data_IF_072169645085
#
_entry.id   IF_072169645085
#
_cell.length_a   1.000
_cell.length_b   1.000
_cell.length_c   1.000
_cell.angle_alpha   90.00
_cell.angle_beta   90.00
_cell.angle_gamma   90.00
#
_symmetry.space_group_name_H-M   'P 1'
#
loop_
_entity.id
_entity.type
_entity.pdbx_description
1 polymer ?
#
# COMPACT_ATOMS: atom_id res chain seq x y z
N UNK A 1 -46.26 -3.02 9.29
CA UNK A 1 -46.63 -4.72 8.48
C UNK A 1 -47.01 -4.83 9.64
N UNK A 2 -48.36 -5.46 9.57
CA UNK A 2 -49.08 -6.55 10.75
C UNK A 2 -49.58 -7.89 10.00
N UNK A 3 -49.50 -8.54 10.95
CA UNK A 3 -49.85 -10.13 10.26
C UNK A 3 -50.91 -10.07 10.09
N UNK A 4 -51.01 -10.86 9.20
CA UNK A 4 -52.41 -11.73 8.64
C UNK A 4 -52.95 -12.76 9.01
N UNK A 5 -52.68 -13.66 10.60
CA UNK A 5 -53.06 -14.47 11.01
C UNK A 5 -53.49 -13.73 12.48
N UNK A 6 -52.89 -12.93 13.09
CA UNK A 6 -53.18 -12.07 14.45
C UNK A 6 -53.30 -10.80 14.45
N UNK A 7 -53.49 -10.10 13.22
CA UNK A 7 -53.92 -8.91 13.02
C UNK A 7 -52.49 -7.83 14.11
N UNK A 8 -51.87 -8.58 14.30
CA UNK A 8 -50.65 -7.89 15.50
C UNK A 8 -49.88 -7.15 14.80
N UNK A 9 -49.20 -5.86 14.96
CA UNK A 9 -48.05 -4.92 14.13
C UNK A 9 -46.63 -6.15 14.23
N UNK A 10 -46.39 -6.53 13.25
CA UNK A 10 -44.99 -7.78 12.94
C UNK A 10 -43.34 -6.92 13.19
N UNK A 11 -42.95 -7.03 14.12
CA UNK A 11 -41.68 -6.50 14.87
C UNK A 11 -40.30 -7.29 14.43
N UNK A 12 -39.88 -6.49 13.12
CA UNK A 12 -38.94 -7.19 12.34
C UNK A 12 -39.24 -7.50 10.78
N UNK A 13 -38.75 -8.93 10.64
CA UNK A 13 -38.96 -9.31 9.27
C UNK A 13 -40.42 -10.28 9.26
N UNK A 14 -41.49 -9.58 8.48
CA UNK A 14 -42.46 -10.78 8.38
C UNK A 14 -41.65 -12.35 7.59
N UNK A 15 -42.66 -13.24 8.41
CA UNK A 15 -42.06 -14.78 7.45
C UNK A 15 -42.99 -14.89 6.52
N UNK A 16 -42.83 -15.31 5.47
CA UNK A 16 -43.83 -16.01 4.57
C UNK A 16 -44.22 -17.31 4.63
N UNK A 17 -45.56 -18.09 5.25
CA UNK A 17 -45.62 -19.51 5.38
C UNK A 17 -47.01 -19.62 4.69
N UNK A 18 -47.00 -20.68 4.35
CA UNK A 18 -48.14 -21.55 3.96
C UNK A 18 -48.98 -22.16 5.17
N UNK A 19 -50.54 -21.42 5.11
CA UNK A 19 -51.12 -22.03 5.87
C UNK A 19 -52.52 -22.80 4.91
N UNK A 20 -52.82 -23.88 5.19
CA UNK A 20 -53.86 -24.38 4.53
C UNK A 20 -54.15 -23.89 2.94
N UNK A 21 -52.67 -23.90 2.23
CA UNK A 21 -52.67 -24.04 1.10
C UNK A 21 -52.55 -22.91 0.22
N UNK A 22 -52.44 -21.39 1.57
CA UNK A 22 -52.44 -20.25 0.79
C UNK A 22 -51.19 -19.50 1.71
N UNK A 23 -50.56 -18.53 0.86
CA UNK A 23 -49.52 -18.13 1.30
C UNK A 23 -49.78 -16.61 1.76
N UNK A 24 -49.36 -16.54 3.21
CA UNK A 24 -49.53 -15.40 4.21
C UNK A 24 -48.34 -14.58 4.76
N UNK A 25 -48.23 -13.55 5.23
CA UNK A 25 -47.06 -12.79 5.58
C UNK A 25 -47.41 -12.93 7.72
N UNK A 26 -46.65 -13.68 7.98
CA UNK A 26 -47.27 -13.49 9.47
C UNK A 26 -45.67 -13.79 10.55
N UNK A 27 -45.97 -13.11 11.63
CA UNK A 27 -45.45 -12.62 12.69
C UNK A 27 -44.49 -14.53 13.00
N UNK A 28 -43.16 -13.99 13.88
CA UNK A 28 -42.50 -15.01 14.19
C UNK A 28 -43.24 -16.03 15.20
N UNK A 29 -44.08 -15.61 16.09
CA UNK A 29 -44.80 -16.37 17.00
C UNK A 29 -46.43 -16.92 15.74
N UNK A 30 -46.28 -16.59 14.89
CA UNK A 30 -47.71 -17.23 14.24
C UNK A 30 -47.21 -17.98 13.23
N UNK A 31 -45.76 -17.87 12.64
CA UNK A 31 -44.89 -18.92 11.40
C UNK A 31 -45.05 -20.08 12.07
N UNK A 32 -45.46 -20.95 13.12
CA UNK A 32 -45.18 -21.93 13.48
C UNK A 32 -46.85 -22.63 13.18
N UNK A 33 -47.56 -21.94 12.77
CA UNK A 33 -49.25 -22.87 12.10
C UNK A 33 -48.89 -23.34 10.87
N UNK A 34 -48.07 -22.79 10.16
CA UNK A 34 -47.88 -23.63 8.46
C UNK A 34 -46.88 -24.17 8.43
N UNK A 35 -46.60 -24.69 7.10
CA UNK A 35 -44.88 -24.84 6.76
C UNK A 35 -44.58 -23.76 6.55
N UNK A 36 -42.98 -23.02 7.11
CA UNK A 36 -42.56 -22.31 6.84
C UNK A 36 -41.52 -23.09 5.13
N UNK A 37 -42.31 -23.22 4.34
CA UNK A 37 -41.45 -22.90 3.18
C UNK A 37 -40.51 -21.93 2.95
N UNK A 38 -39.32 -21.84 3.56
CA UNK A 38 -38.20 -21.25 3.45
C UNK A 38 -37.74 -21.73 1.16
N UNK A 39 -38.55 -20.28 0.64
CA UNK A 39 -38.10 -20.02 -0.41
C UNK A 39 -36.00 -20.10 -0.38
N UNK A 40 -36.17 -21.37 -0.51
CA UNK A 40 -34.84 -21.35 -1.07
C UNK A 40 -34.54 -20.44 -2.11
N UNK A 41 -33.71 -19.04 -2.03
CA UNK A 41 -34.05 -18.27 -3.03
C UNK A 41 -33.01 -18.33 -3.70
N UNK A 42 -33.38 -19.08 -5.30
CA UNK A 42 -32.84 -19.01 -6.39
C UNK A 42 -31.95 -17.59 -6.26
N UNK A 43 -30.67 -17.66 -6.41
CA UNK A 43 -29.61 -16.95 -6.54
C UNK A 43 -29.93 -15.32 -6.00
N UNK A 44 -29.53 -14.90 -4.77
CA UNK A 44 -28.45 -13.95 -4.52
C UNK A 44 -27.49 -14.30 -3.58
N UNK A 45 -26.36 -15.31 -3.99
CA UNK A 45 -25.16 -15.16 -4.02
C UNK A 45 -25.08 -13.97 -4.47
N UNK A 46 -25.33 -13.07 -3.80
CA UNK A 46 -24.20 -11.74 -3.40
C UNK A 46 -23.12 -12.75 -2.51
N UNK A 47 -22.06 -13.49 -3.58
CA UNK A 47 -20.84 -13.57 -3.07
C UNK A 47 -20.40 -12.49 -2.24
N UNK A 48 -20.60 -12.31 -1.09
CA UNK A 48 -19.13 -12.07 -0.18
C UNK A 48 -18.68 -13.21 -0.75
N UNK A 49 -17.68 -12.74 -1.93
CA UNK A 49 -16.37 -13.63 -1.64
C UNK A 49 -15.95 -12.77 -0.54
N UNK A 50 -16.17 -13.76 -0.12
CA UNK A 50 -14.50 -14.44 0.86
C UNK A 50 -13.70 -13.78 0.14
N UNK A 51 -13.10 -12.57 0.10
CA UNK A 51 -11.21 -12.37 -0.07
C UNK A 51 -11.21 -13.35 0.34
N UNK A 52 -11.02 -14.94 0.01
CA UNK A 52 -10.28 -15.30 0.42
C UNK A 52 -8.98 -14.75 0.89
N UNK A 53 -8.10 -14.84 2.39
CA UNK A 53 -7.16 -13.52 2.07
C UNK A 53 -6.23 -14.80 1.97
N UNK A 54 -6.13 -14.04 0.87
CA UNK A 54 -4.62 -15.05 0.03
C UNK A 54 -3.59 -14.12 0.78
N UNK A 55 -3.18 -14.62 1.79
CA UNK A 55 -2.03 -14.24 2.34
C UNK A 55 -1.26 -14.79 1.07
N UNK A 56 -0.75 -13.36 0.62
CA UNK A 56 0.19 -13.60 -0.39
C UNK A 56 0.94 -14.54 0.41
N UNK A 57 1.35 -15.94 -0.27
CA UNK A 57 2.60 -16.26 0.21
C UNK A 57 3.81 -15.56 0.11
N UNK A 58 4.67 -15.27 0.63
CA UNK A 58 6.35 -15.07 0.96
C UNK A 58 6.91 -15.87 -0.56
N UNK A 59 6.43 -14.89 -1.67
CA UNK A 59 7.86 -15.42 -2.83
C UNK A 59 8.87 -14.43 -2.58
N UNK A 60 9.50 -15.39 -2.12
CA UNK A 60 11.26 -15.69 -2.15
C UNK A 60 12.23 -14.33 -1.53
N UNK A 61 12.53 -14.49 0.03
CA UNK A 61 13.48 -13.50 0.20
C UNK A 61 14.57 -13.52 -0.32
N UNK A 62 15.08 -12.71 -1.79
CA UNK A 62 16.44 -12.16 -1.65
C UNK A 62 16.66 -11.81 -0.59
N UNK A 63 18.08 -12.34 0.04
CA UNK A 63 19.34 -11.68 0.90
C UNK A 63 19.55 -10.27 0.64
N UNK A 64 18.57 -9.58 1.09
CA UNK A 64 18.87 -7.84 1.16
C UNK A 64 19.27 -8.43 2.56
N UNK A 65 20.49 -6.98 2.88
CA UNK A 65 20.77 -6.78 4.29
C UNK A 65 19.21 -6.44 4.97
N UNK A 66 19.45 -7.54 6.34
CA UNK A 66 18.08 -7.74 7.06
C UNK A 66 17.16 -6.18 7.87
N UNK A 67 17.73 -5.14 7.44
CA UNK A 67 18.40 -3.58 7.79
C UNK A 67 18.08 -2.89 6.71
N UNK A 68 17.72 -3.14 5.57
CA UNK A 68 17.92 -2.39 4.46
C UNK A 68 16.59 -0.97 4.63
N UNK A 69 15.57 -1.52 5.82
CA UNK A 69 14.75 -0.43 5.76
C UNK A 69 15.23 0.85 6.92
N UNK A 70 16.28 0.48 7.74
CA UNK A 70 16.99 1.53 8.91
C UNK A 70 18.10 2.32 8.11
N UNK A 71 18.75 1.50 6.79
CA UNK A 71 19.79 1.78 6.11
C UNK A 71 19.14 2.81 4.75
N UNK A 72 18.12 2.75 4.36
CA UNK A 72 17.13 3.52 3.51
C UNK A 72 17.18 5.07 4.22
N UNK A 73 16.06 4.73 5.79
CA UNK A 73 15.90 5.84 6.41
C UNK A 73 16.76 6.39 7.29
N UNK A 74 17.73 6.13 7.68
CA UNK A 74 19.06 7.06 8.11
C UNK A 74 19.92 7.96 6.61
N UNK A 75 19.97 7.21 5.53
CA UNK A 75 20.17 7.82 4.48
C UNK A 75 19.42 8.98 3.62
N UNK A 76 18.34 8.79 3.58
CA UNK A 76 17.60 9.85 3.85
C UNK A 76 17.28 10.72 4.79
N UNK A 77 17.82 10.76 6.06
CA UNK A 77 17.39 11.74 6.84
C UNK A 77 18.81 12.21 6.82
N UNK A 78 20.06 11.55 6.62
CA UNK A 78 21.55 12.31 6.48
C UNK A 78 21.08 13.08 5.59
N UNK A 79 20.67 13.29 4.84
CA UNK A 79 20.58 13.88 2.81
C UNK A 79 19.67 14.84 2.81
N UNK A 80 18.71 14.76 4.52
CA UNK A 80 17.61 15.93 4.60
C UNK A 80 16.36 15.51 3.46
N UNK A 81 16.43 14.59 2.92
CA UNK A 81 15.02 14.23 2.41
C UNK A 81 13.96 13.60 2.86
N UNK A 82 12.71 14.61 2.22
CA UNK A 82 11.53 13.98 2.29
C UNK A 82 11.13 12.91 1.99
N UNK A 83 10.43 11.46 2.15
CA UNK A 83 9.91 10.47 1.25
C UNK A 83 8.97 11.01 0.09
N UNK A 84 8.88 12.05 -0.09
CA UNK A 84 7.99 12.51 -1.40
C UNK A 84 9.36 13.04 -2.05
N UNK A 85 10.07 13.71 -1.79
CA UNK A 85 11.75 14.24 -2.64
C UNK A 85 12.25 13.05 -2.93
N UNK A 86 12.99 12.50 -1.97
CA UNK A 86 13.53 10.63 -2.59
C UNK A 86 12.78 10.03 -3.69
N UNK A 87 11.85 10.04 -3.67
CA UNK A 87 10.85 9.63 -4.37
C UNK A 87 10.53 9.77 -6.29
N UNK A 88 11.16 11.38 -6.28
CA UNK A 88 10.97 12.25 -7.02
C UNK A 88 12.27 11.91 -7.80
N UNK A 89 13.57 11.62 -7.18
CA UNK A 89 14.61 11.58 -7.44
C UNK A 89 15.10 10.21 -8.06
N UNK A 90 14.11 9.38 -7.23
CA UNK A 90 14.68 7.79 -8.17
C UNK A 90 13.56 7.51 -9.22
N UNK A 91 12.06 8.02 -8.80
CA UNK A 91 11.41 8.42 -10.13
C UNK A 91 10.59 7.07 -9.74
N UNK A 92 10.08 6.79 -8.39
CA UNK A 92 8.86 6.35 -7.78
C UNK A 92 7.88 7.00 -6.36
N UNK A 93 6.69 6.78 -6.64
CA UNK A 93 5.82 7.31 -5.87
C UNK A 93 6.65 6.98 -4.10
N UNK A 94 6.15 7.93 -3.44
CA UNK A 94 6.24 8.47 -2.19
C UNK A 94 5.49 7.03 -0.93
N UNK A 95 4.41 6.32 -1.35
CA UNK A 95 3.83 5.63 -1.21
C UNK A 95 4.97 4.10 -1.10
N UNK A 96 5.77 4.10 -2.18
CA UNK A 96 6.91 2.83 -2.41
C UNK A 96 7.64 3.10 -1.34
N UNK A 97 8.48 4.10 -1.11
CA UNK A 97 9.62 4.72 -0.31
C UNK A 97 8.72 4.05 1.15
N UNK A 98 7.94 4.85 1.64
CA UNK A 98 7.06 4.43 3.13
C UNK A 98 7.07 2.74 2.99
N UNK A 99 6.44 2.16 2.18
CA UNK A 99 6.59 0.40 2.10
C UNK A 99 8.30 0.18 2.27
N UNK A 100 9.16 0.36 1.65
CA UNK A 100 10.21 -0.03 1.75
C UNK A 100 10.66 0.46 3.34
N UNK A 101 10.79 1.55 4.19
CA UNK A 101 10.87 2.03 5.22
C UNK A 101 10.35 1.61 6.10
N UNK A 102 9.02 0.95 6.38
CA UNK A 102 8.22 0.50 6.92
C UNK A 102 8.05 -0.98 6.95
N UNK A 103 9.12 -1.55 6.34
CA UNK A 103 9.36 -3.30 5.91
C UNK A 103 8.71 -3.90 5.29
N UNK A 104 7.48 -3.29 4.64
CA UNK A 104 6.26 -3.90 3.90
C UNK A 104 6.68 -4.53 2.57
N UNK A 105 8.00 -3.98 2.42
CA UNK A 105 7.90 -4.57 1.28
C UNK A 105 9.45 -4.60 1.00
N UNK A 106 9.95 -5.75 0.21
CA UNK A 106 11.26 -5.90 -0.42
C UNK A 106 11.40 -4.90 -1.67
N UNK A 107 12.74 -4.11 -1.87
CA UNK A 107 13.08 -3.27 -2.85
C UNK A 107 13.55 -4.44 -3.81
N UNK A 108 13.07 -4.09 -5.42
CA UNK A 108 13.44 -5.07 -6.40
C UNK A 108 14.99 -4.43 -6.83
N UNK A 109 15.76 -5.67 -7.80
CA UNK A 109 17.06 -5.00 -8.11
C UNK A 109 17.63 -3.21 -8.53
N UNK A 110 16.19 -3.33 -9.16
CA UNK A 110 16.04 -1.92 -9.92
C UNK A 110 16.08 -1.08 -8.94
N UNK A 111 15.02 -1.16 -8.08
CA UNK A 111 14.92 -0.21 -6.81
C UNK A 111 16.27 -0.01 -5.80
N UNK A 112 16.49 -1.40 -6.05
CA UNK A 112 18.02 -1.05 -4.50
C UNK A 112 19.14 -0.44 -5.57
N UNK A 113 19.44 -0.62 -6.74
CA UNK A 113 20.59 0.19 -8.10
C UNK A 113 20.15 1.65 -7.33
N UNK A 114 18.85 2.19 -7.51
CA UNK A 114 18.16 3.42 -7.80
C UNK A 114 18.77 4.51 -6.64
N UNK A 115 18.47 3.86 -5.13
CA UNK A 115 18.89 3.36 -4.21
C UNK A 115 19.95 4.34 -3.74
N UNK A 116 20.97 3.00 -4.15
CA UNK A 116 22.49 3.00 -4.13
C UNK A 116 22.90 4.75 -4.32
N UNK A 117 22.50 4.13 -5.39
CA UNK A 117 23.05 5.93 -6.21
C UNK A 117 22.64 7.22 -6.02
N UNK A 118 20.89 7.14 -5.34
CA UNK A 118 20.65 8.67 -4.93
C UNK A 118 20.54 8.76 -3.58
N UNK A 119 21.27 7.97 -2.62
CA UNK A 119 21.38 8.13 -1.30
C UNK A 119 22.92 7.60 -0.99
N UNK A 120 24.31 7.29 -2.06
CA UNK A 120 25.25 6.69 -1.80
C UNK A 120 25.73 5.78 -0.61
N UNK A 121 24.54 4.97 -0.49
CA UNK A 121 24.88 3.01 0.40
C UNK A 121 24.83 2.47 -0.53
N UNK A 122 25.54 1.26 0.27
CA UNK A 122 24.73 0.16 -0.65
C UNK A 122 24.19 -0.85 0.36
N UNK A 123 23.35 -1.18 -0.63
CA UNK A 123 22.11 -2.10 0.07
C UNK A 123 21.99 -3.70 -0.43
N UNK A 124 22.85 -4.33 -1.74
CA UNK A 124 23.49 -5.46 -1.98
C UNK A 124 24.67 -5.86 -1.51
N UNK A 125 24.62 -6.78 -1.49
CA UNK A 125 26.31 -7.48 -0.99
C UNK A 125 26.42 -7.68 -2.38
N UNK A 126 27.47 -6.91 -3.12
CA UNK A 126 27.45 -7.39 -4.69
C UNK A 126 29.04 -8.06 -4.78
N UNK A 127 28.94 -9.17 -5.04
CA UNK A 127 29.93 -9.97 -5.78
C UNK A 127 30.87 -8.56 -6.64
N UNK A 128 31.78 -8.38 -6.18
CA UNK A 128 32.66 -7.18 -6.86
C UNK A 128 32.04 -6.46 -8.59
N UNK A 129 32.99 -5.39 -8.63
CA UNK A 129 32.54 -4.73 -9.51
C UNK A 129 32.24 -3.58 -10.17
N UNK A 130 31.57 -1.98 -9.09
CA UNK A 130 32.21 -0.92 -10.14
C UNK A 130 32.50 -0.03 -8.84
N UNK A 131 34.22 0.42 -9.23
CA UNK A 131 34.68 1.43 -8.39
C UNK A 131 34.16 2.91 -8.29
N UNK A 132 33.97 3.34 -6.90
CA UNK A 132 34.03 4.53 -6.32
C UNK A 132 34.32 5.68 -7.16
N UNK A 133 33.92 6.32 -7.46
CA UNK A 133 33.76 7.42 -7.87
C UNK A 133 33.77 8.63 -7.73
N UNK A 134 34.94 9.06 -7.08
CA UNK A 134 35.23 9.98 -6.30
C UNK A 134 34.54 11.00 -6.74
N UNK A 135 33.55 11.85 -5.96
CA UNK A 135 33.42 13.04 -5.68
C UNK A 135 33.57 13.84 -4.94
N UNK A 136 34.65 14.30 -4.56
CA UNK A 136 35.32 15.48 -3.65
C UNK A 136 35.17 16.75 -4.90
N UNK A 137 34.28 17.75 -4.35
CA UNK A 137 34.43 19.00 -5.04
C UNK A 137 33.58 19.86 -4.01
N UNK A 138 33.47 20.09 -2.97
CA UNK A 138 34.82 21.02 -2.22
C UNK A 138 34.30 22.62 -2.48
N UNK A 139 34.23 22.36 -0.79
CA UNK A 139 33.34 23.94 -0.61
C UNK A 139 34.59 25.80 -1.49
N UNK A 140 33.58 26.37 -1.03
CA UNK A 140 33.69 27.78 -1.19
C UNK A 140 35.90 28.39 -1.41
N UNK A 141 35.71 28.87 -2.40
CA UNK A 141 36.96 30.20 -2.37
C UNK A 141 38.28 29.44 -2.65
N UNK A 142 38.56 29.39 -3.83
CA UNK A 142 40.10 30.77 -4.05
C UNK A 142 40.33 31.56 -5.46
N UNK A 143 40.05 32.70 -5.89
CA UNK A 143 40.28 33.39 -6.68
C UNK A 143 41.71 33.82 -7.07
N UNK A 144 41.78 32.49 -7.88
CA UNK A 144 43.44 32.76 -8.15
C UNK A 144 43.81 34.13 -8.56
N UNK A 145 45.24 34.74 -8.89
CA UNK A 145 46.08 35.94 -8.54
C UNK A 145 46.07 36.09 -10.57
N UNK A 146 44.89 35.45 -11.59
CA UNK A 146 45.06 35.65 -12.42
C UNK A 146 44.00 36.06 -12.71
N UNK A 147 42.91 37.08 -12.30
CA UNK A 147 41.34 37.62 -12.77
C UNK A 147 41.85 39.20 -12.20
N UNK A 148 43.17 39.36 -12.78
CA UNK A 148 43.73 40.73 -12.47
C UNK A 148 44.19 41.05 -14.08
N UNK A 149 43.61 41.70 -15.28
CA UNK A 149 44.02 42.71 -16.27
C UNK A 149 43.96 42.55 -16.95
N UNK A 150 43.36 43.78 -17.94
CA UNK A 150 41.93 44.04 -19.37
C UNK A 150 41.01 43.56 -19.48
N UNK A 151 39.99 44.43 -19.58
CA UNK A 151 39.80 45.35 -20.54
C UNK A 151 39.17 46.72 -20.59
N UNK A 152 39.75 47.88 -20.41
CA UNK A 152 39.78 49.35 -20.50
C UNK A 152 37.73 49.70 -20.50
N UNK A 153 38.19 51.14 -19.67
CA UNK A 153 37.13 51.87 -19.88
C UNK A 153 37.04 52.98 -21.28
N UNK A 154 35.23 52.80 -21.50
CA UNK A 154 35.02 53.96 -21.87
C UNK A 154 36.16 55.15 -22.48
N UNK A 155 36.41 55.65 -23.38
CA UNK A 155 36.22 56.86 -24.42
C UNK A 155 35.00 56.89 -25.53
#
# INVERSE_FOLDING_TARGET
>A
MECEVCGKPIFGRPLRVVIEGSEMKTCKSCAKFGEVREIKSPQQQKQVRKRSYHKPKPEHIPDVVGDYHDVIRKAREKNGLTQEELGLIINERASVINRLESKRMSPSISLTKKLERALEIKLLEESEESSPGEFKRGENAELTIGDIIKVKKKG
#
